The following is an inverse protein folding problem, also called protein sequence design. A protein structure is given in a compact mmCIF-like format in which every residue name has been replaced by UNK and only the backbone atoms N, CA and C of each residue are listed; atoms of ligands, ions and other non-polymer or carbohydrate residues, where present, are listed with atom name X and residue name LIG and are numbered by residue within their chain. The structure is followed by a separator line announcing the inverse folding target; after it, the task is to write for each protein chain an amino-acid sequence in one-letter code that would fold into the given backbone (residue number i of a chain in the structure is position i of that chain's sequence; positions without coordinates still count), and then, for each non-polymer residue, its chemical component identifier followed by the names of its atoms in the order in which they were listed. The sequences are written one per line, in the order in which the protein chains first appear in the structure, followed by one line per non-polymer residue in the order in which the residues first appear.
data_IF_084168394747
#
_entry.id   IF_084168394747
#
_cell.length_a   1.000
_cell.length_b   1.000
_cell.length_c   1.000
_cell.angle_alpha   90.00
_cell.angle_beta   90.00
_cell.angle_gamma   90.00
#
_symmetry.space_group_name_H-M   'P 1'
#
loop_
_entity.id
_entity.type
_entity.pdbx_description
1 polymer ?
#
# COMPACT_ATOMS: atom_id res chain seq x y z
N UNK A 1 -1.66 -19.90 -27.61
CA UNK A 1 -2.28 -18.72 -26.65
C UNK A 1 -2.19 -17.75 -26.49
N UNK A 2 -3.16 -16.87 -26.81
CA UNK A 2 -2.74 -15.25 -26.41
C UNK A 2 -2.64 -15.35 -25.25
N UNK A 3 -1.71 -14.23 -24.57
CA UNK A 3 -1.21 -13.73 -23.75
C UNK A 3 -2.96 -13.31 -22.50
N UNK A 4 -3.63 -14.13 -21.45
CA UNK A 4 -4.43 -13.51 -21.17
C UNK A 4 -4.53 -12.12 -20.61
N UNK A 5 -4.98 -11.34 -21.00
CA UNK A 5 -4.50 -9.70 -20.87
C UNK A 5 -4.80 -9.51 -19.13
N UNK A 6 -3.51 -9.45 -18.57
CA UNK A 6 -3.50 -9.59 -17.11
C UNK A 6 -3.94 -8.29 -16.93
N UNK A 7 -5.01 -7.84 -16.00
CA UNK A 7 -5.04 -6.42 -15.24
C UNK A 7 -4.10 -5.96 -15.21
N UNK A 8 -3.55 -4.65 -15.66
CA UNK A 8 -1.98 -4.17 -15.01
C UNK A 8 -1.82 -3.72 -13.69
N UNK A 9 -2.29 -3.70 -12.98
CA UNK A 9 -2.60 -3.12 -11.46
C UNK A 9 -2.35 -4.61 -10.71
N UNK A 10 -1.79 -5.31 -11.19
CA UNK A 10 -1.51 -6.46 -10.80
C UNK A 10 -0.03 -6.69 -10.67
N UNK A 11 0.38 -6.13 -11.89
CA UNK A 11 2.13 -5.44 -12.18
C UNK A 11 1.97 -4.62 -11.24
N UNK A 12 1.84 -3.84 -10.90
CA UNK A 12 1.77 -2.31 -10.27
C UNK A 12 1.91 -3.01 -8.45
N UNK A 13 1.26 -3.90 -8.17
CA UNK A 13 1.27 -4.47 -6.99
C UNK A 13 2.62 -5.22 -6.44
N UNK A 14 3.00 -5.85 -7.65
CA UNK A 14 3.68 -6.89 -8.06
C UNK A 14 5.27 -5.76 -7.86
N UNK A 15 5.02 -4.80 -8.88
CA UNK A 15 6.35 -3.51 -8.46
C UNK A 15 6.60 -3.15 -7.61
N UNK A 16 5.53 -2.98 -6.21
CA UNK A 16 5.30 -1.88 -5.61
C UNK A 16 5.29 -0.50 -5.95
N UNK A 17 4.52 -0.16 -7.29
CA UNK A 17 4.75 0.83 -7.61
C UNK A 17 3.10 1.96 -7.02
N UNK A 18 3.58 3.13 -6.44
CA UNK A 18 2.29 4.01 -6.24
C UNK A 18 0.84 4.05 -6.48
N UNK A 19 -0.01 3.67 -6.21
CA UNK A 19 -1.73 3.74 -6.77
C UNK A 19 -2.43 3.64 -5.44
N UNK A 20 -3.74 4.01 -6.44
CA UNK A 20 -4.87 4.32 -5.40
C UNK A 20 -6.23 3.16 -6.07
N UNK A 21 -7.21 2.84 -4.97
CA UNK A 21 -8.55 1.83 -5.71
C UNK A 21 -9.42 2.97 -5.79
N UNK A 22 -10.40 3.43 -6.77
CA UNK A 22 -11.43 3.78 -6.85
C UNK A 22 -12.75 3.34 -7.87
N UNK A 23 -13.87 4.01 -7.33
CA UNK A 23 -14.99 3.46 -8.40
C UNK A 23 -15.13 4.14 -10.07
N UNK A 24 -13.90 4.96 -9.95
CA UNK A 24 -13.92 5.46 -11.08
C UNK A 24 -15.43 6.49 -11.45
N UNK A 25 -16.30 5.79 -12.16
CA UNK A 25 -17.71 6.90 -12.42
C UNK A 25 -18.58 5.50 -11.92
N UNK A 26 -19.34 5.24 -10.60
CA UNK A 26 -20.09 4.44 -10.34
C UNK A 26 -21.78 4.54 -10.48
N UNK A 27 -21.74 5.82 -11.58
CA UNK A 27 -23.42 5.60 -11.66
C UNK A 27 -22.94 5.14 -12.89
N UNK A 28 -22.10 4.73 -13.88
CA UNK A 28 -22.00 3.91 -15.43
C UNK A 28 -21.73 2.76 -14.97
N UNK A 29 -20.71 2.41 -14.02
CA UNK A 29 -20.48 0.85 -13.58
C UNK A 29 -21.12 0.32 -12.46
N UNK A 30 -22.58 1.12 -11.94
CA UNK A 30 -23.32 0.25 -10.54
C UNK A 30 -22.15 -0.71 -9.85
N UNK A 31 -21.00 -0.22 -10.01
CA UNK A 31 -20.12 -0.66 -8.54
C UNK A 31 -20.00 -0.10 -7.66
N UNK A 32 -19.50 -0.43 -6.10
CA UNK A 32 -19.16 0.26 -5.01
C UNK A 32 -18.03 0.27 -4.83
N UNK A 33 -17.84 0.85 -4.24
CA UNK A 33 -16.06 0.64 -3.81
C UNK A 33 -15.31 -0.71 -3.16
N UNK A 34 -16.73 -1.42 -2.20
CA UNK A 34 -16.53 -2.67 -1.97
C UNK A 34 -16.61 -3.67 -2.89
N UNK A 35 -17.31 -3.06 -3.87
CA UNK A 35 -17.30 -4.30 -5.07
C UNK A 35 -15.56 -4.20 -5.82
N UNK A 36 -15.14 -3.11 -5.74
CA UNK A 36 -14.13 -2.89 -6.28
C UNK A 36 -12.61 -3.86 -5.26
N UNK A 37 -13.17 -3.67 -4.38
CA UNK A 37 -12.10 -4.46 -3.36
C UNK A 37 -12.02 -6.27 -3.67
N UNK A 38 -13.51 -6.36 -3.32
CA UNK A 38 -13.78 -8.10 -3.74
C UNK A 38 -13.60 -8.31 -5.46
N UNK A 39 -13.54 -7.72 -6.07
CA UNK A 39 -13.06 -7.67 -7.37
C UNK A 39 -11.63 -8.19 -7.30
N UNK A 40 -10.78 -6.82 -6.75
CA UNK A 40 -9.27 -7.41 -6.70
C UNK A 40 -8.92 -8.03 -5.84
N UNK A 41 -9.34 -9.02 -4.58
CA UNK A 41 -9.42 -10.15 -3.98
C UNK A 41 -9.47 -11.07 -4.44
N UNK A 42 -10.58 -11.40 -5.67
CA UNK A 42 -10.71 -12.52 -5.95
C UNK A 42 -9.65 -12.62 -7.12
N UNK A 43 -8.69 -11.28 -7.62
CA UNK A 43 -7.37 -11.29 -8.22
C UNK A 43 -6.10 -11.64 -7.17
N UNK A 44 -6.49 -11.92 -6.44
CA UNK A 44 -4.94 -12.32 -5.44
C UNK A 44 -4.62 -11.04 -4.54
N UNK A 45 -5.44 -9.95 -4.65
CA UNK A 45 -4.97 -8.78 -3.03
C UNK A 45 -5.34 -9.34 -2.23
N UNK A 46 -4.42 -9.02 -1.11
CA UNK A 46 -3.75 -9.39 0.41
C UNK A 46 -4.48 -7.86 0.80
N UNK A 47 -4.46 -7.89 2.44
CA UNK A 47 -4.90 -6.80 2.98
C UNK A 47 -3.70 -5.90 2.84
N UNK A 48 -2.38 -6.71 2.75
CA UNK A 48 -1.18 -5.76 2.66
C UNK A 48 -1.39 -4.68 1.35
N UNK A 49 -1.95 -5.21 0.26
CA UNK A 49 -2.15 -4.26 -1.14
C UNK A 49 -3.04 -3.23 -0.42
N UNK A 50 -4.15 -3.99 -0.16
CA UNK A 50 -5.21 -2.69 0.18
C UNK A 50 -4.78 -2.18 1.25
N UNK A 51 -4.00 -1.89 2.13
CA UNK A 51 -3.21 -1.09 2.84
C UNK A 51 -2.22 -0.17 2.53
N UNK A 52 -1.22 -0.68 1.78
CA UNK A 52 -0.26 -0.14 1.18
C UNK A 52 -1.21 1.25 0.11
N UNK A 53 -2.12 0.49 -0.70
CA UNK A 53 -2.60 1.31 -1.51
C UNK A 53 -3.65 2.46 -0.83
N UNK A 54 -3.79 2.56 0.42
CA UNK A 54 -4.81 3.41 0.99
C UNK A 54 -3.36 4.67 1.44
N UNK A 55 -2.67 3.94 1.84
CA UNK A 55 -1.73 4.95 2.68
C UNK A 55 -0.76 5.96 1.55
N UNK A 56 -0.48 5.04 -0.15
CA UNK A 56 -0.30 5.90 -0.71
C UNK A 56 -0.93 6.67 -1.56
N UNK A 57 -2.13 6.33 -1.55
CA UNK A 57 -3.40 7.21 -1.81
C UNK A 57 -3.34 8.28 -0.49
N UNK A 58 -3.17 8.35 -0.02
CA UNK A 58 -3.59 9.26 1.58
C UNK A 58 -2.61 10.17 1.49
N UNK A 59 -1.08 9.88 1.00
CA UNK A 59 0.04 10.46 0.93
C UNK A 59 0.33 11.52 -0.02
N UNK A 60 -0.34 10.72 -1.38
CA UNK A 60 -0.16 11.51 -2.47
C UNK A 60 -1.71 12.55 -2.85
N UNK A 61 -2.76 12.20 -1.83
CA UNK A 61 -4.03 13.21 -1.62
C UNK A 61 -3.09 15.04 -1.90
N UNK A 62 -3.83 15.13 -2.51
CA UNK A 62 -4.18 16.84 -2.22
C UNK A 62 -4.00 17.75 -0.92
N UNK A 63 -4.45 17.49 -0.04
CA UNK A 63 -4.46 17.61 1.41
C UNK A 63 -3.47 18.53 1.47
N UNK A 64 -4.10 19.52 2.33
CA UNK A 64 -2.22 20.25 3.29
C UNK A 64 -1.43 19.42 4.22
N UNK A 65 -0.54 19.74 4.44
CA UNK A 65 0.28 18.66 5.10
C UNK A 65 0.07 18.40 6.72
N UNK A 66 -1.27 19.73 7.53
CA UNK A 66 -1.56 19.52 8.66
C UNK A 66 -2.29 18.06 8.35
N UNK A 67 -3.16 18.28 7.33
CA UNK A 67 -4.58 17.39 7.08
C UNK A 67 -4.30 15.55 6.94
N UNK A 68 -3.06 15.93 5.77
CA UNK A 68 -2.48 14.72 5.32
C UNK A 68 -1.91 14.07 6.74
N UNK A 69 -1.36 14.55 7.48
CA UNK A 69 -0.89 13.70 8.61
C UNK A 69 -1.82 13.35 9.53
N UNK A 70 -3.19 14.45 9.82
CA UNK A 70 -4.47 14.08 10.26
C UNK A 70 -5.05 12.73 9.64
N UNK A 71 -5.03 12.15 8.63
CA UNK A 71 -5.55 11.53 7.46
C UNK A 71 -4.63 10.03 7.96
N UNK A 72 -3.47 10.36 8.08
CA UNK A 72 -2.55 8.99 7.78
C UNK A 72 -2.67 8.65 9.61
N UNK A 73 -2.37 9.52 10.23
CA UNK A 73 -2.68 8.63 11.96
C UNK A 73 -4.20 8.23 11.60
N UNK A 74 -5.10 8.77 10.93
CA UNK A 74 -6.66 7.88 11.79
C UNK A 74 -6.19 6.82 10.28
N UNK A 75 -5.71 6.41 9.38
CA UNK A 75 -5.72 5.15 8.70
C UNK A 75 -4.81 4.12 9.76
N UNK A 76 -3.72 4.84 10.35
CA UNK A 76 -2.62 3.85 11.48
C UNK A 76 -3.40 3.28 12.01
N UNK A 77 -4.36 4.01 12.86
CA UNK A 77 -5.65 3.40 13.69
C UNK A 77 -6.04 2.38 13.38
N UNK A 78 -7.14 2.90 12.24
CA UNK A 78 -8.22 1.91 11.52
C UNK A 78 -7.66 1.06 11.34
N UNK A 79 -6.42 0.77 10.89
CA UNK A 79 -5.92 -0.74 10.52
C UNK A 79 -4.90 -1.62 11.58
N UNK A 80 -5.41 -0.75 12.74
CA UNK A 80 -4.64 -1.26 14.43
C UNK A 80 -3.04 -1.55 14.24
N UNK A 81 -2.08 -0.68 13.63
CA UNK A 81 -0.88 -0.71 13.60
C UNK A 81 -0.31 -0.81 15.25
N UNK A 82 -0.41 -1.80 15.94
CA UNK A 82 0.40 -1.84 17.45
C UNK A 82 1.74 -1.85 16.69
N UNK A 83 2.42 -0.90 16.62
CA UNK A 83 3.73 -0.80 16.66
C UNK A 83 5.13 -1.15 15.38
N UNK A 84 4.69 0.10 14.55
CA UNK A 84 5.70 0.42 13.65
C UNK A 84 7.10 0.76 14.36
N UNK A 85 8.52 0.17 14.22
CA UNK A 85 9.43 0.36 14.73
C UNK A 85 10.04 1.32 13.51
N UNK A 86 10.18 2.60 13.66
CA UNK A 86 10.84 3.50 12.84
C UNK A 86 12.40 2.37 12.89
N UNK A 87 13.18 2.06 11.61
CA UNK A 87 14.60 1.95 11.48
C UNK A 87 14.87 3.58 11.84
N UNK A 88 16.15 3.54 12.98
CA UNK A 88 16.61 4.67 12.85
C UNK A 88 17.42 5.03 12.07
N UNK A 89 17.06 6.48 11.26
CA UNK A 89 18.01 6.75 10.35
C UNK A 89 19.57 6.50 10.77
N UNK A 90 20.44 5.80 9.87
CA UNK A 90 22.05 6.12 10.05
C UNK A 90 22.43 7.39 10.25
N UNK A 91 22.80 7.46 11.42
CA UNK A 91 23.85 9.03 11.82
C UNK A 91 24.86 8.82 10.89
N UNK A 92 24.46 10.32 9.31
CA UNK A 92 25.68 10.25 8.69
C UNK A 92 26.79 10.64 9.78
N UNK A 93 28.14 9.70 9.10
CA UNK A 93 29.36 10.09 9.04
C UNK A 93 29.93 9.38 8.16
N UNK A 94 31.05 10.24 7.15
CA UNK A 94 31.54 9.11 5.94
C UNK A 94 32.88 8.89 6.55
N UNK A 95 33.44 7.73 5.60
CA UNK A 95 33.59 7.63 3.92
C UNK A 95 33.60 6.36 3.12
N UNK A 96 33.32 6.22 2.16
CA UNK A 96 34.35 5.87 1.01
C UNK A 96 34.39 3.82 1.10
N UNK A 97 33.78 3.09 0.34
CA UNK A 97 34.24 2.19 -0.70
C UNK A 97 32.87 1.86 -1.54
N UNK A 98 32.32 2.01 -2.99
CA UNK A 98 31.37 1.97 -3.88
C UNK A 98 31.25 0.34 -3.52
N UNK A 99 31.02 -0.41 -3.32
CA UNK A 99 30.29 -1.96 -3.91
C UNK A 99 29.03 -1.94 -4.61
N UNK A 100 28.91 -2.56 -5.43
CA UNK A 100 27.83 -3.22 -6.23
C UNK A 100 26.73 -4.25 -5.33
N UNK A 101 25.65 -3.96 -4.05
CA UNK A 101 25.28 -4.79 -3.66
C UNK A 101 23.57 -3.86 -3.90
N UNK A 102 22.69 -4.85 -4.54
CA UNK A 102 21.48 -4.35 -4.90
C UNK A 102 20.70 -3.77 -3.01
N UNK A 103 19.84 -2.46 -3.42
CA UNK A 103 19.14 -2.50 -1.98
C UNK A 103 17.95 -4.17 -1.58
N UNK A 104 18.43 -4.37 -0.39
CA UNK A 104 17.34 -4.92 0.41
C UNK A 104 16.09 -4.56 0.57
N UNK A 105 15.51 -5.44 0.02
CA UNK A 105 13.85 -4.83 0.28
C UNK A 105 13.49 -4.89 1.58
N UNK A 106 12.42 -3.91 1.74
CA UNK A 106 11.76 -4.15 3.02
C UNK A 106 10.75 -4.78 3.15
N UNK A 107 10.99 -5.78 4.66
CA UNK A 107 9.95 -6.68 4.92
C UNK A 107 8.94 -6.36 5.84
N UNK A 108 7.48 -6.29 5.32
CA UNK A 108 6.53 -6.24 6.17
C UNK A 108 6.05 -7.40 7.17
N UNK A 109 5.62 -7.73 8.07
CA UNK A 109 4.84 -8.65 8.53
C UNK A 109 3.73 -7.97 8.95
N UNK A 110 2.83 -8.81 8.91
CA UNK A 110 1.30 -8.49 9.50
C UNK A 110 0.88 -9.35 10.21
N UNK A 111 0.11 -8.78 11.23
CA UNK A 111 -0.57 -9.51 12.29
C UNK A 111 -2.06 -10.03 11.76
N UNK A 112 -1.90 -11.37 12.49
CA UNK A 112 -3.28 -12.11 11.27
C UNK A 112 -4.62 -11.84 12.46
N UNK A 113 -5.78 -11.55 11.57
CA UNK A 113 -6.82 -11.43 11.70
C UNK A 113 -7.58 -12.87 13.27
N UNK A 114 -6.76 -13.89 13.34
CA UNK A 114 -7.53 -14.82 14.00
C UNK A 114 -7.17 -14.22 15.62
N UNK A 115 -6.59 -12.89 16.26
CA UNK A 115 -6.08 -12.68 17.23
C UNK A 115 -6.99 -11.97 17.85
N UNK A 116 -8.47 -11.69 17.09
CA UNK A 116 -9.25 -10.94 17.37
C UNK A 116 -10.38 -11.57 17.97
N UNK A 117 -10.91 -12.58 18.57
CA UNK A 117 -11.78 -13.38 19.50
C UNK A 117 -11.72 -13.47 20.80
#
# INVERSE_FOLDING_TARGET
MTPSKRHPILRFAEDEASFSISTDDPTITFTTLADEYRLLGSWGFTEAHFTRANFQAALNSFLPPEEKKALIDQLREAYSFIDYKVPSLPTSSPPTTRSPTPPLKPSITFGTWADRS
#
